data_IF_870621876056
#
_entry.id   IF_870621876056
#
_cell.length_a   1.000
_cell.length_b   1.000
_cell.length_c   1.000
_cell.angle_alpha   90.00
_cell.angle_beta   90.00
_cell.angle_gamma   90.00
#
_symmetry.space_group_name_H-M   'P 1'
#
loop_
_entity.id
_entity.type
_entity.pdbx_description
1 polymer ?
#
# COMPACT_ATOMS: atom_id res chain seq x y z
N UNK A 1 23.66 -23.09 17.58
CA UNK A 1 22.98 -21.68 17.53
C UNK A 1 22.38 -21.62 15.87
N UNK A 2 21.18 -21.30 16.11
CA UNK A 2 20.80 -21.45 14.54
C UNK A 2 20.84 -21.72 13.18
N UNK A 3 19.86 -22.91 13.54
CA UNK A 3 18.93 -23.89 12.17
C UNK A 3 18.11 -23.05 11.92
N UNK A 4 17.15 -21.80 11.84
CA UNK A 4 16.58 -20.66 11.45
C UNK A 4 17.00 -19.94 10.62
N UNK A 5 18.10 -19.71 10.19
CA UNK A 5 18.73 -18.96 9.24
C UNK A 5 19.10 -19.85 8.12
N UNK A 6 18.26 -21.22 7.94
CA UNK A 6 18.05 -21.75 6.35
C UNK A 6 16.92 -21.23 5.29
N UNK A 7 16.54 -20.23 6.04
CA UNK A 7 15.74 -19.70 5.29
C UNK A 7 16.76 -19.18 3.45
N UNK A 8 17.32 -20.19 2.82
CA UNK A 8 18.00 -19.67 2.33
C UNK A 8 16.75 -20.07 0.97
N UNK A 9 16.73 -19.31 -0.60
CA UNK A 9 15.27 -19.65 -1.13
C UNK A 9 15.79 -21.02 -1.71
N UNK A 10 14.76 -21.50 -1.31
CA UNK A 10 14.62 -23.37 -1.53
C UNK A 10 15.12 -23.54 -3.04
N UNK A 11 16.26 -24.07 -3.48
CA UNK A 11 16.86 -24.36 -4.92
C UNK A 11 17.75 -23.04 -5.00
N UNK A 12 18.20 -22.14 -4.37
CA UNK A 12 19.23 -21.35 -5.01
C UNK A 12 20.98 -22.23 -4.45
N UNK A 13 21.68 -21.94 -5.30
CA UNK A 13 23.40 -22.55 -5.08
C UNK A 13 24.50 -21.46 -4.95
N UNK A 14 24.88 -21.18 -4.12
CA UNK A 14 25.88 -20.18 -3.70
C UNK A 14 27.10 -21.21 -4.87
N UNK A 15 27.53 -19.74 -5.73
CA UNK A 15 28.75 -20.33 -6.53
C UNK A 15 29.68 -18.94 -5.91
N UNK A 16 30.67 -19.51 -6.31
CA UNK A 16 32.07 -19.15 -6.20
C UNK A 16 32.56 -18.06 -7.68
N UNK A 17 32.18 -16.72 -7.01
CA UNK A 17 32.99 -15.73 -8.09
C UNK A 17 34.41 -15.09 -7.74
N UNK A 18 35.20 -14.36 -8.39
CA UNK A 18 36.59 -13.87 -8.51
C UNK A 18 36.42 -13.04 -7.42
N UNK A 19 35.29 -12.42 -6.98
CA UNK A 19 34.70 -10.90 -5.85
C UNK A 19 33.91 -10.90 -5.21
N UNK A 20 32.70 -11.94 -5.49
CA UNK A 20 31.61 -12.25 -4.86
C UNK A 20 31.56 -13.56 -4.88
N UNK A 21 29.89 -13.59 -4.30
CA UNK A 21 28.91 -15.00 -4.79
C UNK A 21 27.74 -14.66 -5.11
N UNK A 22 27.53 -15.66 -6.50
CA UNK A 22 26.60 -15.67 -7.08
C UNK A 22 25.62 -16.59 -6.70
N UNK A 23 24.66 -16.23 -6.41
CA UNK A 23 22.86 -16.59 -5.78
C UNK A 23 22.05 -17.01 -7.24
N UNK A 24 22.69 -18.06 -7.71
CA UNK A 24 21.51 -18.17 -8.94
C UNK A 24 20.23 -19.27 -8.50
N UNK A 25 18.83 -18.48 -8.87
CA UNK A 25 17.57 -19.60 -9.02
C UNK A 25 17.20 -19.98 -10.36
N UNK A 26 17.59 -20.81 -11.10
CA UNK A 26 17.41 -21.81 -12.35
C UNK A 26 15.80 -21.79 -12.46
N UNK A 27 15.12 -21.85 -11.98
CA UNK A 27 13.43 -22.13 -11.70
C UNK A 27 12.96 -20.96 -12.08
N UNK A 28 13.93 -19.72 -11.49
CA UNK A 28 12.80 -18.67 -11.95
C UNK A 28 13.76 -17.10 -12.57
N UNK A 29 14.59 -17.70 -13.04
CA UNK A 29 15.72 -16.93 -13.85
C UNK A 29 16.51 -16.14 -12.86
N UNK A 30 16.35 -15.89 -11.50
CA UNK A 30 16.76 -14.61 -10.55
C UNK A 30 18.43 -15.02 -10.31
N UNK A 31 19.25 -14.12 -10.44
CA UNK A 31 20.47 -13.93 -9.82
C UNK A 31 20.56 -12.88 -8.81
N UNK A 32 21.13 -13.53 -7.48
CA UNK A 32 21.66 -12.47 -6.68
C UNK A 32 23.15 -12.15 -6.39
N UNK A 33 23.70 -11.24 -5.82
CA UNK A 33 24.94 -11.52 -5.82
C UNK A 33 25.22 -10.59 -4.63
N UNK A 34 25.55 -11.69 -3.93
CA UNK A 34 26.62 -10.34 -2.34
C UNK A 34 28.19 -10.16 -2.77
N UNK A 35 28.55 -9.25 -2.78
CA UNK A 35 29.52 -8.32 -2.98
C UNK A 35 30.35 -7.89 -1.27
N UNK A 36 31.20 -8.40 -1.08
CA UNK A 36 31.83 -8.23 0.16
C UNK A 36 33.42 -8.19 -0.04
N UNK A 37 33.73 -7.16 1.78
CA UNK A 37 35.32 -6.78 2.05
C UNK A 37 35.68 -8.25 2.68
N UNK A 38 34.97 -8.97 3.12
CA UNK A 38 35.19 -10.51 4.01
C UNK A 38 35.63 -11.21 2.59
N UNK A 39 36.58 -12.24 2.89
CA UNK A 39 37.14 -12.91 2.27
C UNK A 39 36.40 -14.47 1.58
N UNK A 40 35.92 -13.62 0.18
CA UNK A 40 34.98 -15.12 -0.33
C UNK A 40 35.04 -16.32 0.40
N UNK A 41 36.13 -17.05 0.47
CA UNK A 41 36.29 -17.83 0.61
C UNK A 41 35.76 -19.09 2.19
N UNK A 42 35.46 -17.74 3.25
CA UNK A 42 34.87 -18.00 4.34
C UNK A 42 33.54 -18.07 4.14
N UNK A 43 32.79 -18.26 3.25
CA UNK A 43 31.24 -18.67 2.74
C UNK A 43 31.09 -20.04 1.96
N UNK A 44 32.14 -20.72 1.99
CA UNK A 44 31.74 -21.93 1.21
C UNK A 44 32.74 -22.82 2.24
N UNK A 45 33.34 -22.44 3.36
CA UNK A 45 33.80 -23.58 4.33
C UNK A 45 33.00 -23.47 5.46
N UNK A 46 32.71 -24.58 6.07
CA UNK A 46 31.79 -24.70 7.20
C UNK A 46 32.13 -24.44 8.22
N UNK A 47 33.93 -24.26 8.84
CA UNK A 47 34.63 -24.21 9.58
C UNK A 47 35.08 -22.63 9.55
N UNK A 48 35.32 -21.66 9.07
CA UNK A 48 36.00 -20.71 8.86
C UNK A 48 35.55 -19.52 9.72
N UNK A 49 36.58 -19.08 10.65
CA UNK A 49 36.40 -17.84 11.38
C UNK A 49 37.44 -17.01 11.22
N UNK A 50 36.84 -15.80 11.43
CA UNK A 50 37.66 -14.59 11.45
C UNK A 50 36.70 -13.63 12.61
N UNK A 51 38.17 -13.10 12.68
CA UNK A 51 37.88 -12.26 14.03
C UNK A 51 37.43 -10.71 12.97
N UNK A 52 36.26 -10.27 13.56
CA UNK A 52 35.62 -9.44 13.43
C UNK A 52 36.74 -8.34 14.12
N UNK A 53 37.21 -7.37 13.46
CA UNK A 53 38.13 -5.94 14.46
C UNK A 53 37.31 -4.80 13.67
N UNK A 54 36.74 -4.77 12.47
CA UNK A 54 36.66 -3.71 12.15
C UNK A 54 35.53 -3.80 11.32
N UNK A 55 34.48 -2.61 11.05
CA UNK A 55 33.09 -2.95 10.15
C UNK A 55 33.54 -3.77 8.89
N UNK A 56 32.47 -4.70 8.44
CA UNK A 56 32.16 -5.21 7.33
C UNK A 56 31.43 -5.16 6.79
N UNK A 57 30.85 -5.27 5.39
CA UNK A 57 30.30 -4.42 4.64
C UNK A 57 29.58 -5.83 3.34
N UNK A 58 28.29 -6.22 3.29
CA UNK A 58 27.78 -7.25 2.37
C UNK A 58 26.97 -6.28 1.88
N UNK A 59 26.62 -6.48 0.26
CA UNK A 59 26.08 -5.75 -0.47
C UNK A 59 25.44 -6.63 -1.60
N UNK A 60 23.93 -6.77 -1.53
CA UNK A 60 22.79 -7.72 -2.35
C UNK A 60 22.81 -6.99 -3.05
N UNK A 61 22.67 -7.30 -4.32
CA UNK A 61 22.29 -6.83 -5.90
C UNK A 61 21.67 -7.94 -6.75
N UNK A 62 20.45 -7.33 -7.36
CA UNK A 62 20.27 -8.10 -8.21
C UNK A 62 21.14 -8.25 -9.93
N UNK A 63 21.55 -9.11 -10.30
CA UNK A 63 22.50 -9.88 -11.33
C UNK A 63 23.43 -8.78 -11.33
N UNK A 64 23.45 -7.24 -11.17
CA UNK A 64 24.59 -6.45 -11.36
C UNK A 64 25.76 -6.52 -10.57
N UNK A 65 26.94 -5.94 -11.23
CA UNK A 65 27.97 -5.94 -10.63
C UNK A 65 27.98 -5.40 -9.94
N UNK A 66 28.49 -4.81 -8.57
CA UNK A 66 28.81 -3.86 -7.50
C UNK A 66 30.55 -3.24 -8.18
N UNK A 67 30.58 -2.46 -8.62
CA UNK A 67 31.75 -2.20 -9.25
C UNK A 67 32.47 -0.76 -8.39
N UNK A 68 32.24 -0.48 -7.32
CA UNK A 68 32.40 0.13 -6.78
C UNK A 68 33.27 0.07 -5.31
N UNK A 69 34.32 1.05 -4.78
CA UNK A 69 34.80 0.62 -3.38
C UNK A 69 33.66 0.58 -2.18
N UNK A 70 33.70 -1.07 -1.61
CA UNK A 70 32.11 -1.61 -1.15
C UNK A 70 32.69 -0.50 0.45
N UNK A 71 33.36 -0.31 1.52
CA UNK A 71 33.02 0.65 2.13
C UNK A 71 33.09 1.74 2.50
N UNK A 72 33.60 2.85 1.46
CA UNK A 72 33.35 3.69 1.08
C UNK A 72 31.79 4.50 0.63
N UNK A 73 31.67 3.22 -0.34
CA UNK A 73 30.11 3.59 -1.10
C UNK A 73 29.06 3.21 -0.15
N UNK A 74 29.04 2.12 1.01
CA UNK A 74 28.08 1.75 1.96
C UNK A 74 28.16 2.40 2.69
N UNK A 75 29.14 3.65 3.23
CA UNK A 75 29.03 4.38 4.16
C UNK A 75 28.38 5.43 3.62
N UNK A 76 28.80 6.25 2.42
CA UNK A 76 27.87 7.10 1.87
C UNK A 76 26.61 6.81 1.78
N UNK A 77 25.92 5.35 1.63
CA UNK A 77 24.53 5.00 1.47
C UNK A 77 24.23 5.44 2.65
N UNK A 78 24.40 5.01 3.74
CA UNK A 78 23.96 4.88 5.17
C UNK A 78 24.00 6.44 5.56
N UNK A 79 24.78 7.30 5.51
CA UNK A 79 24.89 8.86 5.43
C UNK A 79 23.70 9.42 4.44
N UNK A 80 23.65 9.08 3.61
CA UNK A 80 22.47 9.57 2.64
C UNK A 80 21.31 9.32 2.78
N UNK A 81 21.25 8.16 3.34
CA UNK A 81 19.85 7.42 3.72
C UNK A 81 19.16 7.91 4.92
N UNK A 82 20.39 8.16 6.23
CA UNK A 82 20.29 8.94 7.10
C UNK A 82 19.66 10.54 7.29
N UNK A 83 20.12 11.24 6.52
CA UNK A 83 20.34 12.25 6.03
C UNK A 83 19.07 12.55 5.14
N UNK A 84 18.23 11.95 4.33
CA UNK A 84 17.02 11.82 3.67
C UNK A 84 16.23 11.58 5.17
N UNK A 85 15.85 10.16 5.80
CA UNK A 85 15.15 10.50 6.72
C UNK A 85 15.11 11.81 8.20
N UNK A 86 15.78 11.94 8.22
CA UNK A 86 15.78 13.16 9.20
C UNK A 86 15.74 14.55 8.88
N UNK A 87 16.00 14.48 7.29
CA UNK A 87 14.96 15.58 6.97
C UNK A 87 14.09 15.73 6.83
N UNK A 88 13.20 14.46 6.38
CA UNK A 88 11.76 14.36 5.90
C UNK A 88 11.15 14.44 7.55
N UNK A 89 11.34 13.73 8.14
CA UNK A 89 11.08 14.15 9.40
C UNK A 89 10.94 15.28 10.04
N UNK A 90 11.76 15.96 10.04
CA UNK A 90 12.23 17.21 10.49
C UNK A 90 11.30 18.24 10.19
N UNK A 91 10.67 17.85 8.84
CA UNK A 91 9.44 18.70 7.73
C UNK A 91 8.39 18.48 8.59
N UNK A 92 7.57 17.82 9.47
CA UNK A 92 6.67 16.92 10.12
C UNK A 92 6.42 17.81 11.12
N UNK A 93 5.12 18.04 11.42
CA UNK A 93 4.62 18.58 12.47
C UNK A 93 4.05 17.80 13.84
N UNK A 94 5.40 17.65 14.69
CA UNK A 94 4.82 16.55 15.22
C UNK A 94 4.70 16.66 16.90
N UNK A 95 3.64 16.31 17.58
CA UNK A 95 3.48 17.05 19.36
C UNK A 95 4.04 16.91 20.22
N UNK A 96 3.90 17.35 21.07
CA UNK A 96 5.13 17.37 21.84
C UNK A 96 4.70 15.85 22.84
N UNK A 97 3.50 15.22 22.87
CA UNK A 97 3.46 14.13 23.32
C UNK A 97 3.56 12.74 22.41
N UNK A 98 3.96 11.63 22.83
CA UNK A 98 4.09 10.71 22.13
C UNK A 98 5.24 10.39 20.52
N UNK A 99 6.11 11.74 21.30
CA UNK A 99 6.82 11.93 19.63
C UNK A 99 7.71 10.68 19.09
N UNK A 100 7.78 9.85 20.03
CA UNK A 100 8.86 7.96 19.38
C UNK A 100 7.70 7.61 18.63
N UNK A 101 6.23 7.52 19.27
CA UNK A 101 5.85 6.60 18.41
C UNK A 101 5.06 7.35 17.23
N UNK A 102 4.84 8.51 17.00
CA UNK A 102 4.43 9.42 15.99
C UNK A 102 5.42 9.23 15.03
N UNK A 103 6.21 9.81 15.45
CA UNK A 103 7.80 9.32 14.35
C UNK A 103 8.07 8.60 13.68
N UNK A 104 8.00 7.01 14.59
CA UNK A 104 7.93 5.61 13.75
C UNK A 104 6.97 5.54 13.22
N UNK A 105 6.06 5.76 13.47
CA UNK A 105 4.83 5.86 12.44
C UNK A 105 5.01 6.28 11.03
N UNK A 106 5.15 7.76 11.13
CA UNK A 106 5.40 8.50 10.29
C UNK A 106 6.20 7.78 8.75
N UNK A 107 7.05 7.41 9.44
CA UNK A 107 8.03 6.96 8.86
C UNK A 107 8.18 5.35 8.29
N UNK A 108 7.39 4.68 9.21
CA UNK A 108 6.88 3.75 8.40
C UNK A 108 6.15 3.74 7.50
N UNK A 109 4.64 4.65 7.62
CA UNK A 109 3.91 4.74 6.59
C UNK A 109 4.13 5.66 5.43
N UNK A 110 5.28 6.00 5.32
CA UNK A 110 5.98 7.53 4.66
C UNK A 110 6.90 5.67 3.49
N UNK A 111 7.78 5.14 3.93
CA UNK A 111 8.41 3.91 3.82
C UNK A 111 7.62 2.85 2.69
N UNK A 112 6.05 2.84 3.26
CA UNK A 112 5.03 2.16 2.10
C UNK A 112 4.30 3.02 0.78
N UNK A 113 5.02 3.89 0.69
CA UNK A 113 4.81 5.26 -0.19
C UNK A 113 5.88 4.63 -1.89
N UNK A 114 5.79 3.87 -2.51
CA UNK A 114 6.21 4.13 -3.86
C UNK A 114 6.38 5.61 -5.17
N UNK A 115 7.95 5.76 -5.05
CA UNK A 115 8.19 7.26 -5.01
C UNK A 115 7.53 7.58 -6.96
N UNK A 116 7.59 6.48 -7.43
CA UNK A 116 7.79 6.97 -8.96
C UNK A 116 6.26 7.26 -9.35
N UNK A 117 5.00 6.48 -8.81
CA UNK A 117 4.22 6.54 -8.96
C UNK A 117 3.03 6.93 -8.26
N UNK A 118 2.91 7.36 -6.79
CA UNK A 118 2.47 7.53 -6.03
C UNK A 118 1.68 6.64 -4.75
N UNK A 119 1.38 5.15 -5.68
CA UNK A 119 0.97 4.10 -4.93
C UNK A 119 1.61 3.78 -3.40
N UNK A 120 0.78 3.63 -2.52
CA UNK A 120 0.88 3.25 -1.01
C UNK A 120 0.56 2.14 -1.10
N UNK A 121 1.26 1.43 -0.87
CA UNK A 121 1.24 -0.27 -0.57
C UNK A 121 0.48 -0.72 1.13
N UNK A 122 -0.23 -1.51 1.53
CA UNK A 122 -0.75 -1.89 2.40
C UNK A 122 0.07 -2.27 3.57
N UNK A 123 1.30 -2.94 3.28
CA UNK A 123 2.54 -3.44 3.73
C UNK A 123 3.64 -4.21 2.87
N UNK A 124 4.83 -3.90 3.65
CA UNK A 124 6.47 -4.66 3.03
C UNK A 124 6.19 -5.91 3.13
N UNK A 125 5.03 -6.58 3.17
CA UNK A 125 5.12 -8.26 3.68
C UNK A 125 4.04 -9.02 2.88
N UNK A 126 4.56 -10.14 2.65
CA UNK A 126 4.25 -11.24 1.91
C UNK A 126 3.65 -12.39 2.92
N UNK A 127 2.60 -13.13 2.88
CA UNK A 127 2.17 -14.39 3.60
C UNK A 127 2.84 -14.54 4.94
N UNK A 128 3.04 -13.48 5.64
CA UNK A 128 2.83 -13.52 7.26
C UNK A 128 2.02 -13.67 7.68
N UNK A 129 1.55 -14.36 8.54
CA UNK A 129 0.13 -15.08 9.46
C UNK A 129 -0.78 -13.99 10.21
N UNK A 130 -1.91 -13.93 9.79
CA UNK A 130 -2.71 -12.89 10.50
C UNK A 130 -3.05 -13.45 11.97
N UNK A 131 -2.99 -15.22 12.10
CA UNK A 131 -2.76 -15.69 13.14
C UNK A 131 -2.43 -17.00 12.73
N UNK A 132 -1.48 -17.41 13.85
CA UNK A 132 -0.40 -18.81 13.24
C UNK A 132 -1.23 -19.67 13.08
N UNK A 133 -1.38 -20.41 12.24
CA UNK A 133 -1.56 -22.04 11.64
C UNK A 133 -3.28 -21.52 11.32
N UNK A 134 -3.12 -20.25 11.21
CA UNK A 134 -5.27 -19.95 10.59
C UNK A 134 -4.83 -20.24 8.91
N UNK A 135 -4.14 -20.36 8.06
CA UNK A 135 -3.70 -20.25 6.32
C UNK A 135 -4.08 -18.99 5.54
N UNK A 136 -4.35 -17.75 6.97
CA UNK A 136 -4.74 -16.36 6.22
C UNK A 136 -3.39 -15.75 6.40
N UNK A 137 -2.86 -16.00 4.94
CA UNK A 137 -1.44 -15.53 4.72
C UNK A 137 -1.76 -15.37 3.21
N UNK A 138 -1.40 -13.54 3.26
CA UNK A 138 -1.93 -12.45 2.15
C UNK A 138 -0.69 -12.15 2.25
N UNK A 139 -0.74 -11.06 0.91
CA UNK A 139 0.12 -10.75 0.13
C UNK A 139 -0.15 -9.36 0.07
N UNK A 140 0.48 -8.28 1.16
CA UNK A 140 -0.33 -6.85 1.40
C UNK A 140 0.76 -6.08 0.69
N UNK A 141 1.28 -6.15 -0.46
CA UNK A 141 2.14 -5.26 -0.92
C UNK A 141 1.95 -4.73 -2.05
N UNK A 142 0.39 -4.81 -2.01
CA UNK A 142 0.11 -4.07 -3.13
C UNK A 142 -0.98 -2.43 -2.59
N UNK A 143 -1.24 -1.52 -3.10
CA UNK A 143 -1.72 -0.11 -2.91
C UNK A 143 -3.96 -0.39 -2.44
N UNK A 144 -4.24 -0.45 -1.93
CA UNK A 144 -5.44 -0.85 -1.17
C UNK A 144 -6.17 0.73 -1.58
N UNK A 145 -6.96 1.36 -2.01
CA UNK A 145 -7.15 2.76 -2.01
C UNK A 145 -7.82 2.90 -0.88
N UNK A 146 -8.74 1.92 0.54
CA UNK A 146 -8.93 2.59 1.46
C UNK A 146 -7.58 2.97 2.29
N UNK A 147 -7.29 1.70 2.39
CA UNK A 147 -5.76 1.37 3.59
C UNK A 147 -5.13 3.16 2.53
N UNK A 148 -4.68 3.22 1.80
CA UNK A 148 -4.34 5.04 1.03
C UNK A 148 -4.87 5.87 2.21
N UNK A 149 -6.27 5.95 1.85
CA UNK A 149 -7.37 7.00 2.36
C UNK A 149 -6.48 6.89 3.91
N UNK A 150 -6.44 6.20 4.47
CA UNK A 150 -5.78 6.20 6.07
C UNK A 150 -4.55 6.50 6.13
N UNK A 151 -3.05 5.96 5.48
CA UNK A 151 -2.31 6.88 5.42
C UNK A 151 -2.33 8.06 5.62
N UNK A 152 -2.77 8.87 3.64
CA UNK A 152 -2.96 10.53 3.64
C UNK A 152 -3.75 11.20 4.62
N UNK A 153 -4.16 10.72 4.90
CA UNK A 153 -5.12 11.45 6.52
C UNK A 153 -3.86 11.30 7.66
N UNK A 154 -3.52 10.34 8.04
CA UNK A 154 -2.36 10.74 8.98
C UNK A 154 -0.95 11.20 8.58
N UNK A 155 -0.86 11.38 7.04
CA UNK A 155 0.63 12.19 6.72
C UNK A 155 -0.09 13.56 6.82
N UNK A 156 -1.23 13.82 6.36
CA UNK A 156 -1.83 15.13 6.36
C UNK A 156 -1.85 16.11 7.85
N UNK A 157 -2.21 15.08 9.24
CA UNK A 157 -2.03 15.38 10.29
C UNK A 157 -0.95 15.74 10.44
N UNK A 158 0.28 15.38 10.05
CA UNK A 158 1.82 15.61 10.45
C UNK A 158 2.06 16.84 9.12
N UNK A 159 1.42 17.91 8.52
CA UNK A 159 1.98 18.36 7.73
C UNK A 159 2.51 18.03 6.40
N UNK A 160 2.25 16.42 5.85
CA UNK A 160 2.69 15.77 4.52
C UNK A 160 2.13 16.14 3.92
N UNK A 161 1.83 16.26 2.21
CA UNK A 161 1.17 16.87 1.92
C UNK A 161 1.51 15.71 0.22
N UNK A 162 2.86 16.53 0.04
CA UNK A 162 3.37 15.50 -1.49
C UNK A 162 3.17 14.39 -1.37
N UNK A 163 2.66 13.26 -0.52
CA UNK A 163 2.42 12.29 -0.83
C UNK A 163 1.06 11.87 -1.39
N UNK A 164 -0.14 12.48 -0.68
CA UNK A 164 -0.88 12.87 -1.23
C UNK A 164 -1.52 13.08 -2.79
N UNK A 165 -0.82 14.07 -3.53
CA UNK A 165 -0.32 14.84 -4.54
C UNK A 165 0.06 13.63 -5.25
N UNK A 166 0.91 12.64 -4.93
CA UNK A 166 1.37 11.69 -5.71
C UNK A 166 0.52 10.49 -5.51
N UNK A 167 0.14 10.20 -5.03
CA UNK A 167 -1.40 9.49 -5.19
C UNK A 167 -2.38 9.83 -5.37
N UNK A 168 -3.16 11.29 -5.53
CA UNK A 168 -3.66 11.62 -6.82
C UNK A 168 -3.15 10.84 -8.25
N UNK A 169 -2.23 11.54 -8.80
CA UNK A 169 -1.52 11.05 -9.96
C UNK A 169 -1.90 9.23 -9.50
N UNK A 170 -1.41 8.86 -9.21
CA UNK A 170 -1.60 7.65 -8.95
C UNK A 170 -2.83 6.78 -9.38
N UNK A 171 -4.10 7.49 -8.22
CA UNK A 171 -5.24 7.14 -9.13
C UNK A 171 -6.01 7.43 -10.09
N UNK A 172 -5.66 8.74 -10.37
CA UNK A 172 -6.33 9.25 -11.97
C UNK A 172 -6.07 8.62 -12.53
N UNK A 173 -4.98 8.53 -13.03
CA UNK A 173 -3.85 7.38 -14.18
C UNK A 173 -4.09 6.28 -14.19
N UNK A 174 -5.04 5.37 -12.84
CA UNK A 174 -5.70 4.51 -13.09
C UNK A 174 -7.23 4.43 -13.48
N UNK A 175 -8.19 5.52 -13.57
CA UNK A 175 -9.37 6.03 -13.96
C UNK A 175 -9.48 6.15 -15.39
N UNK A 176 -8.20 7.13 -15.60
CA UNK A 176 -8.30 7.52 -16.95
C UNK A 176 -8.20 6.21 -18.08
N UNK A 177 -6.98 5.27 -17.40
CA UNK A 177 -6.62 3.70 -18.50
C UNK A 177 -8.19 3.30 -18.13
N UNK A 178 -8.80 2.63 -17.38
CA UNK A 178 -9.94 1.89 -17.51
C UNK A 178 -11.13 2.78 -16.48
N UNK A 179 -11.83 3.88 -17.35
CA UNK A 179 -13.21 4.52 -16.50
C UNK A 179 -14.31 3.59 -16.16
N UNK A 180 -13.83 1.72 -16.03
CA UNK A 180 -14.74 1.02 -15.54
C UNK A 180 -14.85 1.40 -13.66
N UNK A 181 -14.92 0.05 -13.44
CA UNK A 181 -15.37 -0.04 -11.78
C UNK A 181 -13.42 0.63 -11.20
N UNK A 182 -13.60 0.86 -9.98
CA UNK A 182 -12.54 0.65 -9.20
C UNK A 182 -12.66 -0.34 -8.50
N UNK A 183 -11.50 -1.14 -8.06
CA UNK A 183 -11.02 -2.58 -7.56
C UNK A 183 -10.44 -1.87 -6.24
N UNK A 184 -11.16 -2.70 -5.67
CA UNK A 184 -10.09 -2.61 -3.78
C UNK A 184 -8.57 -2.24 -3.76
N UNK A 185 -7.78 -2.59 -4.57
CA UNK A 185 -6.14 -2.79 -4.68
C UNK A 185 -5.79 -2.93 -6.09
N UNK A 186 -4.62 -2.28 -6.11
CA UNK A 186 -3.81 -2.15 -7.96
C UNK A 186 -2.38 -2.84 -7.14
N UNK A 187 -1.65 -3.11 -7.94
CA UNK A 187 0.07 -3.33 -8.10
C UNK A 187 0.19 -1.76 -8.00
N UNK A 188 1.48 -1.25 -7.58
CA UNK A 188 2.22 -0.26 -7.40
C UNK A 188 2.30 0.51 -8.97
N UNK A 189 2.35 -0.22 -9.82
CA UNK A 189 2.43 0.18 -11.57
C UNK A 189 0.58 0.44 -11.92
N UNK A 190 0.06 0.09 -11.05
CA UNK A 190 -1.52 0.37 -11.26
C UNK A 190 -1.83 -0.76 -12.19
N UNK A 191 -1.46 -1.75 -12.30
CA UNK A 191 -1.93 -3.13 -12.54
C UNK A 191 -3.26 -3.64 -12.08
N UNK A 192 -4.39 -3.88 -12.60
CA UNK A 192 -5.34 -4.72 -11.85
C UNK A 192 -5.43 -6.11 -12.25
N UNK A 193 -4.52 -6.98 -12.55
CA UNK A 193 -4.82 -8.39 -12.43
C UNK A 193 -3.79 -8.07 -11.97
N UNK A 194 -3.82 -9.36 -10.41
CA UNK A 194 -3.04 -9.59 -9.23
C UNK A 194 -3.82 -10.83 -9.14
N UNK A 195 -3.59 -11.96 -9.89
CA UNK A 195 -3.74 -13.61 -9.89
C UNK A 195 -3.05 -13.89 -8.79
N UNK A 196 -3.86 -14.90 -7.42
CA UNK A 196 -3.26 -15.08 -6.58
C UNK A 196 -2.72 -16.62 -7.09
N UNK A 197 -1.46 -16.62 -6.69
CA UNK A 197 -0.54 -18.30 -7.03
C UNK A 197 0.27 -18.59 -5.41
N UNK A 198 -0.05 -19.81 -5.35
CA UNK A 198 0.61 -20.68 -3.78
C UNK A 198 1.91 -20.92 -4.33
N UNK A 199 2.61 -21.03 -3.57
CA UNK A 199 3.93 -20.86 -3.69
C UNK A 199 4.21 -22.49 -2.72
N UNK A 200 4.20 -23.75 -3.42
CA UNK A 200 4.37 -24.64 -2.58
C UNK A 200 5.67 -25.42 -1.98
N UNK A 201 6.54 -25.11 -2.34
CA UNK A 201 8.15 -25.35 -2.02
C UNK A 201 8.56 -23.96 -0.91
N UNK A 202 7.86 -23.41 -0.80
CA UNK A 202 8.45 -22.34 0.39
C UNK A 202 7.41 -22.42 1.77
N UNK A 203 7.88 -22.81 2.95
CA UNK A 203 6.72 -23.38 3.92
C UNK A 203 6.37 -22.60 5.09
N UNK A 204 6.94 -20.93 4.63
CA UNK A 204 6.45 -19.69 5.17
C UNK A 204 6.90 -19.84 6.56
N UNK A 205 6.69 -18.13 7.06
CA UNK A 205 7.02 -17.58 8.41
C UNK A 205 6.80 -18.98 9.53
N UNK A 206 7.59 -19.40 10.56
CA UNK A 206 7.47 -20.45 11.64
C UNK A 206 6.63 -21.63 10.35
N UNK A 207 6.83 -21.97 9.98
CA UNK A 207 6.37 -23.16 8.69
C UNK A 207 4.53 -22.59 8.79
N UNK A 208 4.19 -21.74 8.91
CA UNK A 208 2.82 -21.15 8.66
C UNK A 208 2.77 -20.85 7.15
N UNK A 209 2.25 -22.06 7.05
CA UNK A 209 1.40 -22.31 5.09
C UNK A 209 0.34 -21.34 5.24
N UNK A 210 0.01 -21.38 4.32
CA UNK A 210 0.48 -21.43 2.53
C UNK A 210 0.96 -20.14 2.46
N UNK A 211 2.14 -20.06 1.67
CA UNK A 211 2.91 -19.05 0.88
C UNK A 211 2.21 -18.53 -0.37
N UNK A 212 1.26 -16.96 -0.43
CA UNK A 212 0.50 -16.62 -1.42
C UNK A 212 2.02 -15.67 -2.00
N UNK A 213 1.65 -15.31 -3.40
CA UNK A 213 1.88 -14.09 -4.11
C UNK A 213 0.58 -13.27 -5.08
N UNK A 214 0.66 -12.50 -5.25
CA UNK A 214 -0.95 -12.18 -6.22
C UNK A 214 -1.79 -11.92 -4.49
N UNK A 215 -2.77 -11.32 -4.60
CA UNK A 215 -4.36 -10.99 -3.57
C UNK A 215 -5.68 -11.08 -4.23
N UNK A 216 -6.23 -12.48 -4.56
CA UNK A 216 -7.21 -12.60 -4.70
C UNK A 216 -8.48 -11.03 -4.86
N UNK A 217 -8.10 -10.14 -3.42
CA UNK A 217 -9.33 -9.15 -3.37
C UNK A 217 -9.77 -8.16 -4.37
N UNK A 218 -8.48 -8.42 -5.51
CA UNK A 218 -8.75 -7.38 -6.37
C UNK A 218 -9.85 -7.66 -7.78
N UNK A 219 -10.73 -9.02 -7.27
CA UNK A 219 -11.94 -9.57 -8.15
C UNK A 219 -12.84 -8.59 -7.27
N UNK A 220 -13.32 -8.55 -5.95
CA UNK A 220 -13.84 -8.67 -5.01
C UNK A 220 -14.43 -6.77 -5.47
N UNK A 221 -15.86 -6.83 -5.09
CA UNK A 221 -16.72 -5.63 -5.44
C UNK A 221 -16.63 -4.87 -4.19
N UNK A 222 -15.73 -3.88 -4.00
CA UNK A 222 -15.91 -2.98 -2.92
C UNK A 222 -16.70 -1.26 -3.54
N UNK A 223 -17.61 -0.76 -2.76
CA UNK A 223 -18.37 0.07 -2.81
C UNK A 223 -18.01 1.28 -2.04
N UNK A 224 -17.15 1.46 -1.10
CA UNK A 224 -17.06 2.43 -0.54
C UNK A 224 -15.76 2.84 -0.90
N UNK A 225 -14.81 2.33 -2.15
CA UNK A 225 -13.52 2.77 -2.85
C UNK A 225 -14.18 3.77 -3.43
N UNK A 226 -14.80 4.39 -3.67
CA UNK A 226 -15.46 5.65 -4.26
C UNK A 226 -15.47 6.83 -3.49
N UNK A 227 -16.24 6.27 -2.27
CA UNK A 227 -16.36 7.45 -1.56
C UNK A 227 -14.68 7.53 -0.97
N UNK A 228 -13.96 6.74 -0.30
CA UNK A 228 -12.51 6.76 0.00
C UNK A 228 -11.76 7.20 -0.77
N UNK A 229 -11.34 7.29 -1.95
CA UNK A 229 -10.55 7.78 -2.94
C UNK A 229 -11.32 9.60 -3.55
N UNK A 230 -12.52 10.03 -2.97
CA UNK A 230 -12.74 11.14 -2.84
C UNK A 230 -12.46 11.63 -2.00
N UNK A 231 -13.08 11.18 -0.42
CA UNK A 231 -12.23 12.02 0.80
C UNK A 231 -10.98 11.76 1.07
N UNK A 232 -10.14 11.23 0.69
CA UNK A 232 -8.51 10.92 0.37
C UNK A 232 -7.52 12.36 0.12
N UNK A 233 -8.58 12.40 -1.33
CA UNK A 233 -8.24 13.69 -1.80
C UNK A 233 -9.21 14.96 -1.86
N UNK A 234 -10.20 14.97 -0.84
CA UNK A 234 -10.39 16.14 -0.75
C UNK A 234 -9.83 17.46 -0.62
N UNK A 235 -9.02 17.41 0.40
CA UNK A 235 -7.44 18.45 0.95
C UNK A 235 -6.91 18.56 -0.37
N UNK A 236 -6.80 18.48 -1.41
CA UNK A 236 -6.18 18.91 -2.85
C UNK A 236 -7.40 20.29 -3.11
N UNK A 237 -8.69 19.62 -3.14
CA UNK A 237 -9.46 20.19 -4.08
C UNK A 237 -10.59 21.61 -2.86
N UNK A 238 -10.01 21.85 -1.67
CA UNK A 238 -10.27 22.55 -0.40
C UNK A 238 -9.78 23.42 -0.03
N UNK A 239 -8.50 22.72 0.10
CA UNK A 239 -7.29 23.60 1.07
C UNK A 239 -6.30 24.80 -0.27
N UNK A 240 -6.73 26.01 0.22
CA UNK A 240 -5.95 26.92 -0.83
C UNK A 240 -4.52 27.23 -0.96
N UNK A 241 -4.28 26.35 -0.16
CA UNK A 241 -1.83 25.97 -0.87
C UNK A 241 -2.16 25.67 -1.66
N UNK A 242 -3.17 24.05 -2.46
CA UNK A 242 -3.26 23.54 -3.58
C UNK A 242 -3.84 24.36 -4.47
N UNK A 243 -3.25 25.02 -5.61
CA UNK A 243 -3.77 25.71 -7.02
C UNK A 243 -4.14 24.65 -7.84
N UNK A 244 -5.27 23.57 -7.74
CA UNK A 244 -5.47 22.64 -8.35
C UNK A 244 -7.33 23.70 -9.27
N UNK A 245 -7.22 24.60 -9.35
CA UNK A 245 -8.55 25.40 -9.65
C UNK A 245 -8.24 25.53 -11.47
N UNK A 246 -7.43 25.23 -12.41
CA UNK A 246 -6.77 25.51 -13.12
C UNK A 246 -6.94 24.17 -14.23
N UNK A 247 -7.53 22.94 -13.95
CA UNK A 247 -7.05 21.22 -14.07
C UNK A 247 -8.43 21.15 -14.28
N UNK A 248 -9.29 20.80 -15.38
CA UNK A 248 -10.16 20.33 -15.97
C UNK A 248 -10.42 18.77 -15.31
N UNK A 249 -9.52 18.36 -15.49
CA UNK A 249 -9.54 16.77 -15.47
C UNK A 249 -10.50 16.50 -14.02
N UNK A 250 -9.86 17.72 -13.03
CA UNK A 250 -10.62 17.28 -11.68
C UNK A 250 -12.11 17.08 -11.62
N UNK A 251 -12.57 18.38 -12.56
CA UNK A 251 -14.23 18.17 -12.87
C UNK A 251 -14.82 16.66 -12.76
N UNK A 252 -13.94 16.34 -14.18
CA UNK A 252 -14.16 15.31 -14.85
C UNK A 252 -13.96 14.02 -13.86
N UNK A 253 -12.83 14.07 -12.95
CA UNK A 253 -12.93 12.35 -11.91
C UNK A 253 -13.94 12.92 -11.00
N UNK A 254 -14.16 13.90 -10.22
CA UNK A 254 -15.09 13.70 -9.33
C UNK A 254 -16.54 13.77 -9.40
N UNK A 255 -16.79 13.87 -11.23
CA UNK A 255 -18.40 13.55 -11.46
C UNK A 255 -18.05 11.93 -12.00
N UNK A 256 -16.90 11.43 -12.16
CA UNK A 256 -16.95 10.30 -12.47
C UNK A 256 -17.31 9.13 -11.41
N UNK A 257 -16.61 9.49 -9.84
CA UNK A 257 -16.55 9.11 -8.91
C UNK A 257 -18.47 9.24 -8.26
N UNK A 258 -18.91 10.43 -8.67
CA UNK A 258 -20.60 10.58 -8.49
C UNK A 258 -21.14 9.60 -9.29
N UNK A 259 -21.23 9.68 -10.45
CA UNK A 259 -21.54 8.62 -11.58
C UNK A 259 -21.38 6.94 -10.59
N UNK A 260 -20.27 6.96 -10.37
CA UNK A 260 -19.90 5.47 -9.87
C UNK A 260 -21.03 4.86 -8.71
N UNK A 261 -20.70 5.99 -7.70
CA UNK A 261 -21.47 6.19 -6.70
C UNK A 261 -23.17 6.05 -6.75
N UNK A 262 -23.50 6.96 -7.48
CA UNK A 262 -24.99 6.79 -8.02
C UNK A 262 -25.70 5.27 -8.93
N UNK A 263 -24.68 4.84 -9.00
CA UNK A 263 -24.82 3.45 -9.77
C UNK A 263 -24.92 1.94 -8.95
N UNK A 264 -24.16 2.72 -7.64
CA UNK A 264 -23.47 1.63 -6.65
C UNK A 264 -24.15 1.52 -5.49
N UNK A 265 -25.36 2.86 -5.44
CA UNK A 265 -26.13 2.93 -3.74
C UNK A 265 -26.74 1.74 -3.42
N UNK A 266 -27.64 1.15 -4.14
CA UNK A 266 -27.83 -0.26 -4.08
C UNK A 266 -27.34 -1.56 -3.93
N UNK A 267 -26.49 -1.57 -4.17
CA UNK A 267 -25.54 -2.44 -5.13
C UNK A 267 -24.72 -3.34 -3.70
N UNK A 268 -24.87 -4.65 -3.39
CA UNK A 268 -24.46 -5.25 -2.29
C UNK A 268 -22.63 -5.64 -2.85
N UNK A 269 -22.30 -5.83 -1.86
CA UNK A 269 -20.45 -5.58 -1.52
C UNK A 269 -20.09 -6.26 -0.80
N UNK A 270 -18.60 -7.13 -0.62
CA UNK A 270 -17.95 -7.79 0.22
C UNK A 270 -17.41 -7.34 1.39
N UNK A 271 -17.57 -5.70 1.99
CA UNK A 271 -17.44 -4.95 2.76
C UNK A 271 -16.09 -4.40 2.85
N UNK A 272 -15.73 -3.93 4.05
CA UNK A 272 -14.32 -3.67 4.27
C UNK A 272 -13.43 -5.05 4.59
N UNK A 273 -13.87 -6.11 4.62
CA UNK A 273 -13.07 -7.43 5.54
C UNK A 273 -13.32 -8.32 4.41
N UNK A 274 -13.74 -7.88 2.81
CA UNK A 274 -13.06 -8.82 1.94
C UNK A 274 -13.39 -10.08 1.63
N UNK A 275 -14.76 -10.88 2.78
CA UNK A 275 -15.30 -12.11 2.47
C UNK A 275 -15.51 -12.71 0.90
N UNK A 276 -14.69 -13.49 0.70
CA UNK A 276 -14.52 -14.27 -0.77
C UNK A 276 -15.75 -14.63 -1.29
N UNK A 277 -16.82 -15.44 -0.12
CA UNK A 277 -17.92 -15.47 -0.62
C UNK A 277 -19.33 -14.95 0.19
N UNK A 278 -18.79 -14.11 0.42
CA UNK A 278 -20.00 -13.07 1.14
C UNK A 278 -20.41 -11.50 0.22
N UNK A 279 -21.76 -10.88 -0.19
CA UNK A 279 -21.65 -9.90 -0.28
C UNK A 279 -23.06 -9.74 0.51
N UNK A 280 -23.21 -8.52 0.76
CA UNK A 280 -24.42 -7.82 1.35
C UNK A 280 -24.17 -6.23 1.70
N UNK A 281 -25.87 -5.89 2.12
CA UNK A 281 -25.48 -4.07 2.25
C UNK A 281 -25.18 -3.80 3.72
N UNK A 282 -23.17 -2.92 3.57
CA UNK A 282 -22.50 -2.88 4.39
C UNK A 282 -23.01 -1.59 5.15
N UNK A 283 -22.91 -1.13 6.34
CA UNK A 283 -23.30 -0.15 6.74
C UNK A 283 -21.94 0.78 6.38
N UNK A 284 -20.45 0.04 6.38
CA UNK A 284 -19.66 0.91 6.20
C UNK A 284 -19.71 1.26 5.06
N UNK A 285 -19.61 0.63 3.68
CA UNK A 285 -19.78 0.86 2.81
C UNK A 285 -20.72 2.26 2.57
N UNK A 286 -21.95 1.53 2.55
CA UNK A 286 -23.05 3.07 2.49
C UNK A 286 -22.49 4.45 3.31
N UNK A 287 -21.61 4.21 4.45
CA UNK A 287 -21.26 5.23 5.01
C UNK A 287 -20.26 6.18 4.00
N UNK A 288 -19.29 5.32 3.43
CA UNK A 288 -18.17 5.91 2.52
C UNK A 288 -18.72 6.85 1.28
N UNK A 289 -19.65 5.67 0.83
CA UNK A 289 -20.68 6.34 -0.16
C UNK A 289 -20.96 7.38 -0.66
N UNK A 290 -21.69 7.63 1.42
CA UNK A 290 -22.09 9.47 1.46
C UNK A 290 -21.12 10.05 2.18
N UNK A 291 -20.37 10.25 2.56
CA UNK A 291 -19.16 10.59 2.38
C UNK A 291 -18.54 11.34 1.44
N UNK A 292 -18.18 10.48 0.60
CA UNK A 292 -18.24 10.84 -0.97
C UNK A 292 -18.92 11.74 -1.79
N UNK A 293 -20.07 11.82 -1.64
CA UNK A 293 -21.20 12.81 -1.94
C UNK A 293 -21.10 14.02 -0.89
N UNK A 294 -20.36 14.18 0.02
CA UNK A 294 -20.39 15.02 0.91
C UNK A 294 -18.93 16.04 0.68
N UNK A 295 -17.98 15.20 0.45
CA UNK A 295 -16.79 15.65 0.26
C UNK A 295 -17.54 16.06 -1.65
N UNK A 296 -17.74 15.96 -2.04
CA UNK A 296 -18.06 16.07 -3.58
C UNK A 296 -19.24 17.99 -3.14
N UNK A 297 -19.91 17.56 -2.53
CA UNK A 297 -20.45 19.35 -2.31
C UNK A 297 -19.81 19.77 -1.50
N UNK A 298 -18.63 19.87 -0.82
CA UNK A 298 -17.48 20.61 0.01
C UNK A 298 -16.92 21.53 -1.41
N UNK A 299 -16.38 20.41 -2.33
CA UNK A 299 -15.73 20.93 -3.47
C UNK A 299 -16.42 21.66 -4.54
N UNK A 300 -17.73 21.45 -4.52
CA UNK A 300 -18.49 22.32 -5.27
C UNK A 300 -18.85 23.29 -4.98
N UNK A 301 -19.40 23.76 -3.25
CA UNK A 301 -19.44 24.35 -2.92
C UNK A 301 -18.41 25.62 -3.11
N UNK A 302 -16.87 25.36 -2.75
CA UNK A 302 -16.26 25.74 -2.19
C UNK A 302 -15.85 26.67 -4.20
N UNK A 303 -15.39 26.27 -5.40
CA UNK A 303 -15.58 26.37 -6.46
C UNK A 303 -16.31 26.82 -7.34
N UNK A 304 -17.73 27.08 -6.55
CA UNK A 304 -19.04 27.67 -7.41
C UNK A 304 -19.51 26.54 -8.69
N UNK A 305 -19.37 25.22 -8.45
CA UNK A 305 -19.73 24.09 -9.37
C UNK A 305 -20.82 23.77 -9.04
N UNK A 306 -22.41 24.45 -9.38
CA UNK A 306 -23.93 24.80 -9.65
C UNK A 306 -24.26 23.11 -9.57
N UNK A 307 -23.85 22.53 -11.01
CA UNK A 307 -24.52 21.28 -11.37
C UNK A 307 -23.75 20.18 -10.44
N UNK A 308 -22.50 20.37 -10.11
CA UNK A 308 -21.56 19.19 -8.70
C UNK A 308 -22.73 19.17 -8.24
N UNK A 309 -23.11 20.34 -7.26
CA UNK A 309 -23.82 20.66 -6.01
C UNK A 309 -24.84 20.27 -5.97
N UNK A 310 -25.75 20.50 -7.02
CA UNK A 310 -27.16 19.80 -7.17
C UNK A 310 -26.86 18.43 -7.15
N UNK A 311 -26.60 17.37 -8.25
CA UNK A 311 -26.37 16.33 -8.16
C UNK A 311 -26.11 15.81 -6.58
N UNK A 312 -24.68 16.05 -6.03
CA UNK A 312 -24.78 15.57 -4.85
C UNK A 312 -25.42 15.85 -4.14
N UNK A 313 -26.05 16.63 -3.54
CA UNK A 313 -27.42 17.05 -2.88
C UNK A 313 -28.40 15.52 -2.87
N UNK A 314 -28.93 15.54 -4.07
CA UNK A 314 -29.64 14.62 -4.07
C UNK A 314 -29.19 12.85 -4.12
N UNK A 315 -27.95 12.94 -4.45
CA UNK A 315 -27.44 11.58 -3.85
C UNK A 315 -27.28 11.67 -2.44
N UNK A 316 -27.05 12.68 -1.78
CA UNK A 316 -26.78 12.54 0.01
C UNK A 316 -28.31 12.23 0.55
N UNK A 317 -29.47 12.67 -0.13
CA UNK A 317 -30.44 12.62 0.07
C UNK A 317 -31.04 10.73 0.09
N UNK A 318 -30.74 10.49 -1.10
CA UNK A 318 -30.78 8.69 -0.89
C UNK A 318 -30.13 7.87 -0.56
N UNK A 319 -28.66 8.59 -0.39
CA UNK A 319 -27.79 7.72 0.39
C UNK A 319 -28.10 7.53 2.04
N UNK A 320 -28.49 8.62 2.57
CA UNK A 320 -29.42 8.74 3.89
C UNK A 320 -30.43 8.04 4.42
N UNK A 321 -31.37 7.57 3.68
CA UNK A 321 -32.51 6.82 3.14
C UNK A 321 -31.73 5.31 3.18
N UNK A 322 -31.12 4.91 2.46
CA UNK A 322 -30.27 3.46 2.59
C UNK A 322 -29.20 3.29 3.28
N UNK A 323 -28.94 4.26 3.91
CA UNK A 323 -27.79 4.46 5.57
C UNK A 323 -28.76 3.75 6.53
N UNK A 324 -29.80 4.30 6.96
CA UNK A 324 -31.34 4.23 7.73
C UNK A 324 -31.53 2.47 7.55
N UNK A 325 -32.11 2.38 6.42
CA UNK A 325 -32.32 0.99 5.73
C UNK A 325 -31.38 -0.08 6.73
N UNK A 326 -30.11 0.15 6.31
CA UNK A 326 -29.09 -0.81 6.51
C UNK A 326 -28.75 -0.69 7.79
N UNK A 327 -29.46 0.27 8.48
CA UNK A 327 -28.72 0.45 10.14
C UNK A 327 -29.96 -0.26 10.53
N UNK A 328 -31.36 -0.49 10.94
CA UNK A 328 -32.60 -0.93 11.09
C UNK A 328 -32.30 -2.20 10.89
N UNK A 329 -32.30 -2.61 9.63
CA UNK A 329 -31.60 -4.34 9.59
C UNK A 329 -31.03 -4.80 10.59
N UNK A 330 -29.48 -4.19 10.33
CA UNK A 330 -28.60 -4.54 11.33
C UNK A 330 -28.96 -5.08 12.74
N UNK A 331 -29.80 -3.93 13.58
CA UNK A 331 -29.97 -3.93 14.90
C UNK A 331 -31.26 -5.39 15.40
N UNK A 332 -32.34 -5.53 14.32
CA UNK A 332 -33.28 -6.39 13.79
C UNK A 332 -31.82 -8.15 13.87
N UNK A 333 -30.97 -7.72 13.53
CA UNK A 333 -30.48 -9.43 12.84
C UNK A 333 -29.35 -9.67 14.86
N UNK A 334 -29.00 -8.56 15.29
CA UNK A 334 -28.27 -8.40 16.85
C UNK A 334 -29.55 -9.09 17.54
N UNK A 335 -30.84 -8.75 17.44
CA UNK A 335 -31.81 -9.21 18.68
C UNK A 335 -32.36 -10.64 18.57
N UNK A 336 -31.83 -11.61 17.37
CA UNK A 336 -32.87 -12.97 16.73
C UNK A 336 -31.43 -13.48 17.51
N UNK A 337 -29.77 -13.31 17.47
CA UNK A 337 -29.16 -14.27 18.07
C UNK A 337 -28.82 -14.07 19.36
#
# INVERSE_FOLDING_TARGET
>A
MSSYWRLWPIGTKPTRGSNHILYSNDQIGERIRLTTDLPISHFFQEESWTIISENKYLVLTYDAAFESAIAGTCEDFLHKTISYWQRWIKRCSIPNIYQTEVIRSALVLKLHQYEDTGAIIAASTTSLPEYPGSGRNWDYRYCWVRDSYYVLTALTHIGQFEEMESFANYIAGITHRNPGRLQPLYGILGNSELTEHILPYLKGYQESGPVRIGNQAFEHIQNDVYGQAMIALLPLFTDQRFKIHENKNVLGWVNFILEKIEATIEEKDAGIWEFRNFANHHCYSNLFQWVGCKAALLIARQNGYQDMEDRANVLLKRQKLTLKLVMTRSEKSIKTH
#
